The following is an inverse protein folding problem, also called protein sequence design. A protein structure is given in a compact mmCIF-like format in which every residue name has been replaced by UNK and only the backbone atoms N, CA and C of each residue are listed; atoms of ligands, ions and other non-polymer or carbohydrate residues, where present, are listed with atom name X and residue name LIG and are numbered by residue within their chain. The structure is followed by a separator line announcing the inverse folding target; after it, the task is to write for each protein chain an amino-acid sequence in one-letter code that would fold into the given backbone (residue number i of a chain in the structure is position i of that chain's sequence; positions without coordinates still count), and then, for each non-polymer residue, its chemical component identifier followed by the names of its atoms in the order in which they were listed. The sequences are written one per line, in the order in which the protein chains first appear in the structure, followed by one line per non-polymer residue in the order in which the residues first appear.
data_IF_849613135312
#
_entry.id   IF_849613135312
#
_cell.length_a   1.000
_cell.length_b   1.000
_cell.length_c   1.000
_cell.angle_alpha   90.00
_cell.angle_beta   90.00
_cell.angle_gamma   90.00
#
_symmetry.space_group_name_H-M   'P 1'
#
loop_
_entity.id
_entity.type
_entity.pdbx_description
1 polymer ?
#
# COMPACT_ATOMS: atom_id res chain seq x y z
N UNK A 1 -13.82 -0.82 -9.44
CA UNK A 1 -15.02 -0.88 -8.73
C UNK A 1 -15.79 -0.58 -7.60
N UNK A 2 -16.14 1.00 -7.83
CA UNK A 2 -16.45 2.10 -6.67
C UNK A 2 -17.73 0.64 -6.06
N UNK A 3 -17.06 1.25 -4.73
CA UNK A 3 -18.66 0.55 -3.42
C UNK A 3 -19.03 2.10 -3.06
N UNK A 4 -20.03 2.04 -3.93
CA UNK A 4 -21.56 3.01 -3.29
C UNK A 4 -21.23 2.82 -2.14
N UNK A 5 -21.12 3.87 -0.86
CA UNK A 5 -21.21 3.87 0.50
C UNK A 5 -22.59 3.82 0.78
N UNK A 6 -23.26 2.68 0.85
CA UNK A 6 -24.59 2.91 0.78
C UNK A 6 -24.78 3.96 2.33
N UNK A 7 -25.57 4.53 2.52
CA UNK A 7 -26.10 5.11 3.44
C UNK A 7 -27.41 4.45 3.81
N UNK A 8 -27.34 3.46 4.59
CA UNK A 8 -28.64 2.89 4.83
C UNK A 8 -29.52 4.02 5.98
N UNK A 9 -30.23 5.02 5.48
CA UNK A 9 -31.35 5.61 6.56
C UNK A 9 -32.26 4.75 7.42
N UNK A 10 -32.11 3.74 8.03
CA UNK A 10 -33.48 2.89 8.55
C UNK A 10 -33.96 3.92 8.96
N UNK A 11 -35.05 4.21 8.31
CA UNK A 11 -36.16 4.98 9.50
C UNK A 11 -37.21 4.02 9.56
N UNK A 12 -37.08 3.42 11.30
CA UNK A 12 -37.58 2.77 11.56
C UNK A 12 -38.99 2.96 12.20
N UNK A 13 -40.49 3.09 11.71
CA UNK A 13 -41.48 4.20 12.20
C UNK A 13 -42.43 3.41 13.14
N UNK A 14 -41.75 3.59 14.40
CA UNK A 14 -43.06 2.89 15.16
C UNK A 14 -42.85 4.40 16.09
N UNK A 15 -44.98 3.91 15.91
CA UNK A 15 -45.44 5.40 16.51
C UNK A 15 -45.49 5.66 17.83
N UNK A 16 -44.37 6.30 18.14
CA UNK A 16 -44.25 6.55 19.82
C UNK A 16 -43.49 7.84 19.76
N UNK A 17 -43.77 8.62 19.31
CA UNK A 17 -43.43 10.59 19.57
C UNK A 17 -41.89 10.04 18.46
N UNK A 18 -42.37 11.03 17.16
CA UNK A 18 -41.16 10.97 16.11
C UNK A 18 -39.75 11.91 16.60
N UNK A 19 -38.86 10.68 17.38
CA UNK A 19 -37.48 10.76 17.23
C UNK A 19 -36.89 10.69 15.80
N UNK A 20 -36.08 11.50 15.35
CA UNK A 20 -34.75 11.60 14.11
C UNK A 20 -33.77 10.81 15.01
N UNK A 21 -33.26 9.79 14.21
CA UNK A 21 -32.29 9.06 14.13
C UNK A 21 -31.32 9.05 12.78
N UNK A 22 -30.07 9.28 13.28
CA UNK A 22 -29.25 9.65 11.98
C UNK A 22 -28.24 8.75 12.61
N UNK A 23 -27.86 7.41 11.98
CA UNK A 23 -26.24 6.42 12.34
C UNK A 23 -25.41 6.99 10.79
N UNK A 24 -24.35 6.92 11.26
CA UNK A 24 -23.37 6.55 10.18
C UNK A 24 -22.02 5.61 11.00
N UNK A 25 -21.83 4.82 9.50
CA UNK A 25 -20.11 3.51 10.27
C UNK A 25 -19.40 4.33 9.05
N UNK A 26 -18.18 4.47 9.65
CA UNK A 26 -17.34 4.64 9.33
C UNK A 26 -16.18 3.85 9.26
N UNK A 27 -15.60 3.05 7.93
CA UNK A 27 -14.97 1.79 7.99
C UNK A 27 -13.32 2.59 7.44
N UNK A 28 -13.01 3.86 8.00
CA UNK A 28 -11.76 3.78 7.12
C UNK A 28 -10.72 4.27 8.87
N UNK A 29 -9.27 4.22 8.67
CA UNK A 29 -8.36 4.36 9.26
C UNK A 29 -8.49 5.77 9.49
N UNK A 30 -7.93 6.05 11.26
CA UNK A 30 -8.11 7.61 11.41
C UNK A 30 -6.97 7.16 12.59
N UNK A 31 -7.06 8.88 13.01
CA UNK A 31 -5.96 9.16 13.70
C UNK A 31 -6.53 10.30 14.88
N UNK A 32 -6.81 10.12 15.82
CA UNK A 32 -7.54 10.93 16.95
C UNK A 32 -6.60 11.11 18.42
N UNK A 33 -5.84 12.51 17.57
CA UNK A 33 -5.32 13.73 18.59
C UNK A 33 -6.62 14.09 19.98
N UNK A 34 -5.66 14.55 20.91
CA UNK A 34 -6.60 14.94 22.04
C UNK A 34 -7.45 16.70 21.12
N UNK A 35 -6.41 17.47 20.65
CA UNK A 35 -7.14 18.56 20.05
C UNK A 35 -8.29 18.07 19.37
N UNK A 36 -8.53 17.04 18.41
CA UNK A 36 -9.56 16.44 17.87
C UNK A 36 -10.82 16.07 18.44
N UNK A 37 -10.32 15.08 19.26
CA UNK A 37 -10.81 14.56 20.39
C UNK A 37 -12.36 15.19 21.13
N UNK A 38 -11.16 16.57 21.66
CA UNK A 38 -11.49 17.76 22.54
C UNK A 38 -12.99 18.49 21.40
N UNK A 39 -12.68 19.06 20.12
CA UNK A 39 -13.21 19.08 19.44
C UNK A 39 -14.60 18.63 19.07
N UNK A 40 -14.93 17.36 18.93
CA UNK A 40 -15.90 16.52 18.86
C UNK A 40 -16.46 16.91 20.08
N UNK A 41 -16.13 16.60 21.02
CA UNK A 41 -16.50 17.26 22.57
C UNK A 41 -17.94 18.57 22.47
N UNK A 42 -16.46 19.33 22.64
CA UNK A 42 -17.15 20.84 22.31
C UNK A 42 -17.83 20.95 21.58
N UNK A 43 -18.11 20.69 20.15
CA UNK A 43 -19.31 20.68 19.03
C UNK A 43 -20.66 20.20 20.22
N UNK A 44 -20.55 18.73 20.68
CA UNK A 44 -21.75 17.87 21.08
C UNK A 44 -21.76 18.97 22.78
N UNK A 45 -21.16 19.56 22.93
CA UNK A 45 -21.67 20.28 24.44
C UNK A 45 -22.31 21.62 24.19
N UNK A 46 -21.57 22.27 23.21
CA UNK A 46 -22.00 23.23 22.41
C UNK A 46 -23.43 23.69 21.97
N UNK A 47 -24.14 22.47 21.17
CA UNK A 47 -25.10 21.99 20.68
C UNK A 47 -26.05 21.65 21.59
N UNK A 48 -25.96 21.18 22.57
CA UNK A 48 -26.79 20.75 23.97
C UNK A 48 -27.20 21.99 24.59
N UNK A 49 -25.79 22.89 25.02
CA UNK A 49 -26.26 23.98 25.20
C UNK A 49 -27.34 25.26 24.73
N UNK A 50 -26.97 25.06 23.14
CA UNK A 50 -27.89 26.00 22.12
C UNK A 50 -29.04 25.61 22.13
N UNK A 51 -29.62 24.33 22.34
CA UNK A 51 -30.89 23.54 22.50
C UNK A 51 -31.49 23.50 23.85
N UNK A 52 -30.78 24.40 25.27
CA UNK A 52 -31.48 24.77 25.98
C UNK A 52 -31.95 23.70 27.26
N UNK A 53 -31.00 21.99 27.06
CA UNK A 53 -31.20 21.24 27.58
C UNK A 53 -30.21 21.72 28.90
N UNK A 54 -30.91 21.72 29.83
CA UNK A 54 -30.04 22.04 31.36
C UNK A 54 -29.64 21.10 32.17
N UNK A 55 -29.86 19.64 31.67
CA UNK A 55 -29.40 18.31 32.93
C UNK A 55 -28.72 17.43 31.31
N UNK A 56 -27.53 17.90 31.22
CA UNK A 56 -27.09 16.32 30.50
C UNK A 56 -26.42 15.47 31.19
N UNK A 57 -26.54 14.44 30.83
CA UNK A 57 -25.65 13.05 31.65
C UNK A 57 -24.62 12.69 30.27
N UNK A 58 -23.29 13.19 30.83
CA UNK A 58 -22.17 12.55 30.24
C UNK A 58 -21.76 11.61 30.41
N UNK A 59 -21.12 10.51 29.76
CA UNK A 59 -20.63 9.14 29.98
C UNK A 59 -19.12 9.22 29.15
N UNK A 60 -18.35 9.21 29.53
CA UNK A 60 -16.90 8.48 28.81
C UNK A 60 -16.44 7.22 28.72
N UNK A 61 -16.50 6.26 28.01
CA UNK A 61 -15.76 5.06 28.33
C UNK A 61 -14.48 4.87 27.70
N UNK A 62 -13.08 4.80 28.41
CA UNK A 62 -11.81 4.45 27.57
C UNK A 62 -11.58 2.84 27.66
N UNK A 63 -11.87 2.32 26.51
CA UNK A 63 -11.25 0.96 27.10
C UNK A 63 -9.51 0.52 26.33
N UNK A 64 -9.27 -0.06 27.31
CA UNK A 64 -7.82 -0.73 27.14
C UNK A 64 -7.18 -1.93 26.12
N UNK A 65 -5.88 -1.91 25.83
CA UNK A 65 -5.92 -3.32 25.39
C UNK A 65 -5.16 -4.64 26.29
N UNK A 66 -5.46 -4.36 27.53
CA UNK A 66 -5.92 -5.20 28.56
C UNK A 66 -7.64 -5.44 29.10
N UNK A 67 -8.33 -5.43 28.13
CA UNK A 67 -9.76 -5.01 28.13
C UNK A 67 -10.44 -3.97 29.35
N UNK A 68 -8.98 -3.66 29.95
CA UNK A 68 -9.75 -2.43 31.18
C UNK A 68 -10.91 -1.47 30.79
N UNK A 69 -12.17 -1.65 31.03
CA UNK A 69 -13.04 -0.24 31.10
C UNK A 69 -12.83 0.63 32.04
N UNK A 70 -12.33 1.99 31.45
CA UNK A 70 -11.92 3.22 32.38
C UNK A 70 -13.55 3.73 32.37
N UNK A 71 -14.60 4.65 32.89
CA UNK A 71 -15.14 5.46 32.74
C UNK A 71 -14.93 7.03 33.53
N UNK A 72 -15.35 8.19 32.55
CA UNK A 72 -15.25 9.08 33.09
C UNK A 72 -16.24 9.97 33.30
N UNK A 73 -16.32 10.95 34.33
CA UNK A 73 -17.92 12.18 34.60
C UNK A 73 -16.90 13.59 33.46
N UNK A 74 -15.62 13.34 33.69
CA UNK A 74 -15.16 14.68 32.90
C UNK A 74 -14.20 14.05 31.61
N UNK A 75 -14.55 14.61 30.36
CA UNK A 75 -13.93 14.41 29.06
C UNK A 75 -11.91 14.53 29.53
N UNK A 76 -12.04 15.31 29.77
CA UNK A 76 -10.14 16.02 30.32
C UNK A 76 -9.59 14.95 30.61
N UNK A 77 -10.74 14.35 31.73
CA UNK A 77 -9.64 13.15 32.40
C UNK A 77 -9.22 12.16 31.98
N UNK A 78 -10.04 11.77 30.57
CA UNK A 78 -9.50 10.86 29.66
C UNK A 78 -8.18 11.38 28.88
N UNK A 79 -7.73 11.82 29.06
CA UNK A 79 -6.34 12.52 28.76
C UNK A 79 -5.23 12.34 29.69
N UNK A 80 -5.64 11.97 31.05
CA UNK A 80 -4.81 11.67 32.48
C UNK A 80 -4.21 10.48 32.28
N UNK A 81 -4.87 9.54 31.50
CA UNK A 81 -4.36 8.09 31.45
C UNK A 81 -3.39 7.95 30.78
N UNK A 82 -2.55 6.99 31.27
CA UNK A 82 -1.16 7.13 30.44
C UNK A 82 -1.74 6.04 29.25
N UNK A 83 -1.64 6.78 28.07
CA UNK A 83 -1.44 5.73 27.25
C UNK A 83 -0.32 5.82 26.10
N UNK A 84 0.05 3.98 27.01
CA UNK A 84 1.44 4.07 26.43
C UNK A 84 1.51 2.56 26.03
N UNK A 85 2.25 1.41 25.46
CA UNK A 85 2.97 -0.03 24.75
C UNK A 85 1.72 -0.72 25.60
N UNK A 86 2.00 -1.22 26.71
CA UNK A 86 1.40 -1.85 27.67
C UNK A 86 0.04 -1.73 27.87
N UNK A 87 -0.83 -0.50 27.40
CA UNK A 87 -1.87 -0.28 28.16
C UNK A 87 -2.37 1.07 27.20
N UNK A 88 -2.54 0.33 25.86
CA UNK A 88 -3.02 1.16 25.12
C UNK A 88 -4.20 1.43 24.68
N UNK A 89 -4.59 2.82 24.39
CA UNK A 89 -6.03 2.37 24.43
C UNK A 89 -6.93 2.14 23.03
N UNK A 90 -7.68 1.35 22.79
CA UNK A 90 -8.53 0.77 21.77
C UNK A 90 -9.70 1.26 21.86
N UNK A 91 -10.56 1.23 22.57
CA UNK A 91 -12.03 1.91 22.13
C UNK A 91 -12.28 2.94 23.02
N UNK A 92 -12.76 4.04 22.51
CA UNK A 92 -13.01 5.80 23.09
C UNK A 92 -14.73 5.53 22.84
N UNK A 93 -15.33 6.05 24.08
CA UNK A 93 -16.98 5.76 23.56
C UNK A 93 -16.99 7.31 24.23
N UNK A 94 -17.95 8.15 23.75
CA UNK A 94 -18.73 9.46 23.99
C UNK A 94 -20.16 9.11 24.22
N UNK A 95 -20.47 9.41 25.07
CA UNK A 95 -22.32 9.43 25.47
C UNK A 95 -22.39 10.61 26.34
N UNK A 96 -23.82 10.94 24.99
CA UNK A 96 -24.21 12.41 26.00
C UNK A 96 -26.17 11.80 25.80
N UNK A 97 -26.64 12.71 26.43
CA UNK A 97 -27.98 12.47 26.57
C UNK A 97 -28.80 13.20 27.59
N UNK A 98 -30.06 13.45 27.46
CA UNK A 98 -30.31 14.56 27.54
C UNK A 98 -31.77 15.20 27.24
N UNK A 99 -33.19 15.55 27.45
CA UNK A 99 -34.20 15.81 27.25
C UNK A 99 -34.24 15.03 25.74
N UNK A 100 -34.41 13.61 26.06
CA UNK A 100 -35.11 12.92 24.59
C UNK A 100 -33.82 12.55 23.79
N UNK A 101 -32.92 13.43 23.84
CA UNK A 101 -31.54 13.78 22.76
C UNK A 101 -30.53 12.76 23.49
N UNK A 102 -30.26 12.04 22.31
CA UNK A 102 -29.07 11.08 22.44
C UNK A 102 -28.13 11.41 21.77
N UNK A 103 -26.47 11.70 21.79
CA UNK A 103 -25.57 11.11 20.72
C UNK A 103 -24.42 10.34 21.45
N UNK A 104 -24.19 9.26 20.55
CA UNK A 104 -23.27 8.60 20.56
C UNK A 104 -21.97 8.46 19.95
N UNK A 105 -20.76 8.57 20.03
CA UNK A 105 -19.50 8.93 19.33
C UNK A 105 -18.63 7.55 19.72
N UNK A 106 -18.63 6.54 18.79
CA UNK A 106 -17.50 5.31 19.39
C UNK A 106 -16.84 5.28 18.31
N UNK A 107 -15.17 5.42 18.88
CA UNK A 107 -14.11 5.30 17.89
C UNK A 107 -13.78 3.55 18.68
N UNK A 108 -13.08 2.73 17.06
CA UNK A 108 -12.55 1.48 17.80
C UNK A 108 -11.21 1.53 17.46
N UNK A 109 -10.83 0.30 17.60
CA UNK A 109 -9.27 -0.32 17.25
C UNK A 109 -8.91 -0.47 16.31
N UNK A 110 -9.94 -1.52 15.48
CA UNK A 110 -10.46 -1.18 14.18
C UNK A 110 -10.31 0.17 13.13
N UNK A 111 -10.51 0.04 11.88
CA UNK A 111 -10.72 1.09 11.40
C UNK A 111 -12.07 1.68 11.10
N UNK A 112 -12.67 1.84 12.32
CA UNK A 112 -13.99 1.53 12.80
C UNK A 112 -14.95 3.04 13.34
N UNK A 113 -15.34 3.93 13.20
CA UNK A 113 -16.14 4.74 13.76
C UNK A 113 -17.08 4.80 13.59
N UNK A 114 -18.05 4.95 14.59
CA UNK A 114 -19.79 4.92 14.22
C UNK A 114 -19.94 5.92 15.22
N UNK A 115 -20.64 7.40 14.34
CA UNK A 115 -21.63 8.58 15.18
C UNK A 115 -23.40 7.82 14.86
N UNK A 116 -24.25 8.44 16.35
CA UNK A 116 -25.24 7.77 16.38
C UNK A 116 -25.50 9.01 17.10
N UNK A 117 -26.85 9.94 16.21
CA UNK A 117 -27.34 10.97 16.94
C UNK A 117 -28.43 10.71 16.93
N UNK A 118 -29.53 11.08 18.06
CA UNK A 118 -31.09 10.65 18.35
C UNK A 118 -31.88 11.99 19.01
N UNK A 119 -32.48 12.61 18.40
CA UNK A 119 -33.11 13.47 18.88
C UNK A 119 -34.91 14.00 18.75
N UNK A 120 -35.19 14.74 19.00
CA UNK A 120 -36.82 15.18 19.01
C UNK A 120 -37.08 16.27 18.00
N UNK A 121 -35.91 17.07 17.40
CA UNK A 121 -35.69 17.87 16.77
C UNK A 121 -34.67 17.73 15.51
N UNK A 122 -35.50 17.66 14.36
CA UNK A 122 -34.70 17.13 12.86
C UNK A 122 -34.15 18.18 12.65
N UNK A 123 -34.16 19.23 12.67
CA UNK A 123 -33.26 20.57 12.01
C UNK A 123 -31.51 20.59 12.79
N UNK A 124 -32.20 20.21 14.90
CA UNK A 124 -31.10 20.22 15.31
C UNK A 124 -29.97 19.28 15.08
N UNK A 125 -30.65 17.61 15.34
CA UNK A 125 -30.20 16.39 14.56
C UNK A 125 -29.64 16.15 13.35
N UNK A 126 -29.80 16.99 12.81
CA UNK A 126 -29.30 17.11 11.28
C UNK A 126 -27.91 18.28 11.06
N UNK A 127 -28.27 19.11 12.05
CA UNK A 127 -27.17 20.06 12.27
C UNK A 127 -25.77 19.42 12.87
N UNK A 128 -25.82 18.88 14.26
CA UNK A 128 -25.46 18.40 15.07
C UNK A 128 -24.87 17.14 14.54
N UNK A 129 -25.60 16.54 13.39
CA UNK A 129 -24.71 15.39 12.60
C UNK A 129 -23.93 16.18 11.74
N UNK A 130 -23.62 16.62 11.04
CA UNK A 130 -23.10 17.35 10.25
C UNK A 130 -21.67 18.10 10.72
N UNK A 131 -21.93 18.53 11.78
CA UNK A 131 -20.48 19.11 12.38
C UNK A 131 -19.80 18.18 13.04
N UNK A 132 -20.29 16.99 13.43
CA UNK A 132 -19.75 16.01 13.89
C UNK A 132 -18.77 14.86 12.75
N UNK A 133 -19.63 14.99 11.87
CA UNK A 133 -19.58 14.20 10.76
C UNK A 133 -17.95 14.88 9.88
N UNK A 134 -18.41 16.29 9.81
CA UNK A 134 -17.08 17.17 9.44
C UNK A 134 -15.79 16.70 10.55
N UNK A 135 -15.80 16.90 11.53
CA UNK A 135 -14.73 16.47 12.07
C UNK A 135 -13.96 15.12 12.28
N UNK A 136 -14.93 13.97 12.53
CA UNK A 136 -14.61 12.48 11.97
C UNK A 136 -13.63 12.52 10.90
N UNK A 137 -14.05 12.84 9.07
CA UNK A 137 -13.76 12.84 8.69
C UNK A 137 -11.93 14.01 8.80
N UNK A 138 -11.89 14.73 9.16
CA UNK A 138 -10.73 15.27 9.79
C UNK A 138 -9.91 14.41 10.46
N UNK A 139 -10.47 13.33 11.20
CA UNK A 139 -9.78 12.34 11.76
C UNK A 139 -8.93 11.13 11.05
N UNK A 140 -9.43 11.03 10.03
CA UNK A 140 -9.12 10.40 8.81
C UNK A 140 -8.01 10.52 8.37
N UNK A 141 -7.19 9.34 8.20
CA UNK A 141 -5.47 9.08 8.00
C UNK A 141 -6.07 8.22 6.22
N UNK A 142 -6.27 8.92 5.09
CA UNK A 142 -5.83 8.26 3.70
C UNK A 142 -4.82 6.93 3.70
N UNK A 143 -4.71 5.91 4.06
CA UNK A 143 -3.82 5.12 3.33
C UNK A 143 -4.73 4.16 2.77
N UNK A 144 -4.31 4.22 1.30
CA UNK A 144 -4.79 3.20 0.55
C UNK A 144 -4.70 1.87 0.86
N UNK A 145 -3.73 1.37 1.81
CA UNK A 145 -3.72 -0.37 2.19
C UNK A 145 -4.71 -1.07 3.15
N UNK A 146 -5.32 -0.27 3.76
CA UNK A 146 -7.06 -0.65 4.55
C UNK A 146 -7.72 -1.13 3.60
N UNK A 147 -7.48 -0.48 2.39
CA UNK A 147 -9.00 -1.00 1.31
C UNK A 147 -8.36 -2.34 0.90
N UNK A 148 -7.00 -2.55 0.64
CA UNK A 148 -6.65 -4.21 0.06
C UNK A 148 -6.27 -4.52 1.24
N UNK A 149 -7.51 -5.67 0.78
CA UNK A 149 -7.86 -6.95 2.27
C UNK A 149 -6.14 -7.80 2.25
N UNK A 150 -5.74 -8.02 2.95
CA UNK A 150 -4.70 -8.92 3.08
C UNK A 150 -4.31 -9.97 2.18
N UNK A 151 -5.52 -10.67 1.73
CA UNK A 151 -5.40 -11.52 0.62
C UNK A 151 -4.80 -10.88 -0.64
N UNK A 152 -5.35 -9.93 -1.08
CA UNK A 152 -5.34 -9.58 -2.23
C UNK A 152 -3.93 -8.31 -2.90
N UNK A 153 -3.70 -7.94 -1.43
CA UNK A 153 -1.99 -7.17 -1.29
C UNK A 153 -0.89 -8.05 -1.64
N UNK A 154 -0.65 -9.76 -1.76
CA UNK A 154 0.27 -10.38 -1.76
C UNK A 154 0.02 -10.65 -3.42
N UNK A 155 -1.09 -10.62 -3.67
CA UNK A 155 -1.52 -11.02 -5.41
C UNK A 155 -0.68 -9.92 -6.10
N UNK A 156 -1.27 -8.49 -5.44
CA UNK A 156 -0.60 -7.08 -6.15
C UNK A 156 0.36 -7.25 -5.82
N UNK A 157 1.42 -7.82 -4.78
CA UNK A 157 2.62 -7.26 -4.76
C UNK A 157 3.33 -8.30 -5.68
N UNK A 158 2.98 -10.21 -5.96
CA UNK A 158 3.23 -10.69 -7.04
C UNK A 158 2.92 -10.66 -8.07
N UNK A 159 1.89 -9.39 -8.40
CA UNK A 159 2.11 -8.82 -10.09
C UNK A 159 2.82 -8.05 -10.50
N UNK A 160 3.08 -7.17 -9.15
CA UNK A 160 4.03 -6.07 -9.43
C UNK A 160 5.29 -6.54 -10.13
N UNK A 161 6.03 -7.62 -8.77
CA UNK A 161 7.11 -8.52 -9.23
C UNK A 161 7.29 -8.89 -10.61
N UNK A 162 6.09 -9.97 -10.82
CA UNK A 162 6.24 -10.72 -12.42
C UNK A 162 6.62 -9.06 -13.20
N UNK A 163 5.75 -8.48 -12.79
CA UNK A 163 5.65 -7.33 -14.26
C UNK A 163 7.07 -6.31 -13.98
N UNK A 164 7.49 -6.54 -13.28
CA UNK A 164 9.29 -5.87 -13.25
C UNK A 164 10.27 -6.86 -13.24
N UNK A 165 10.50 -8.04 -12.99
CA UNK A 165 11.48 -9.23 -12.93
C UNK A 165 11.48 -9.81 -14.28
N UNK A 166 9.96 -10.04 -14.84
CA UNK A 166 9.66 -10.58 -15.96
C UNK A 166 10.69 -9.97 -17.26
N UNK A 167 10.41 -8.79 -17.54
CA UNK A 167 11.28 -7.92 -18.83
C UNK A 167 12.33 -7.49 -18.54
N UNK A 168 12.84 -7.57 -17.39
CA UNK A 168 14.57 -7.94 -16.37
C UNK A 168 14.69 -8.34 -17.36
N UNK A 169 14.62 -9.85 -16.86
CA UNK A 169 14.77 -11.25 -17.10
C UNK A 169 14.94 -11.36 -18.78
N UNK A 170 14.16 -10.98 -19.32
CA UNK A 170 14.21 -10.48 -20.89
C UNK A 170 15.31 -9.67 -21.51
N UNK A 171 15.66 -8.34 -21.03
CA UNK A 171 16.93 -7.62 -21.17
C UNK A 171 18.42 -8.54 -20.90
N UNK A 172 18.47 -8.72 -19.80
CA UNK A 172 19.41 -9.50 -19.16
C UNK A 172 20.23 -10.84 -20.23
N UNK A 173 18.87 -11.73 -20.67
CA UNK A 173 19.12 -12.94 -22.02
C UNK A 173 19.71 -12.42 -23.10
N UNK A 174 19.32 -11.31 -23.09
CA UNK A 174 19.91 -10.63 -24.75
C UNK A 174 20.87 -9.83 -24.84
N UNK A 175 21.75 -10.00 -23.97
CA UNK A 175 23.17 -9.36 -24.44
C UNK A 175 23.95 -10.21 -23.99
N UNK A 176 24.19 -11.80 -23.76
CA UNK A 176 25.31 -12.21 -23.78
C UNK A 176 25.40 -13.54 -25.65
N UNK A 177 24.35 -13.53 -26.09
CA UNK A 177 24.26 -14.01 -27.37
C UNK A 177 25.17 -13.54 -28.38
N UNK A 178 26.46 -13.23 -27.60
CA UNK A 178 27.28 -13.29 -29.11
C UNK A 178 27.34 -15.12 -29.44
N UNK A 179 26.40 -14.99 -30.61
CA UNK A 179 25.84 -16.64 -30.81
C UNK A 179 27.12 -16.91 -30.98
N UNK A 180 27.90 -18.02 -30.08
CA UNK A 180 28.88 -18.80 -30.53
C UNK A 180 28.58 -19.92 -31.15
N UNK A 181 28.40 -20.13 -32.70
CA UNK A 181 27.47 -20.90 -33.41
C UNK A 181 28.49 -21.96 -33.24
N UNK A 182 27.87 -23.24 -32.35
CA UNK A 182 28.50 -24.41 -31.87
C UNK A 182 28.77 -25.12 -33.11
N UNK A 183 29.04 -24.18 -34.49
CA UNK A 183 29.46 -25.24 -35.61
C UNK A 183 30.51 -25.82 -34.77
N UNK A 184 30.49 -27.46 -34.69
CA UNK A 184 31.74 -28.25 -34.99
C UNK A 184 32.68 -28.39 -35.83
N UNK A 185 34.11 -28.06 -35.56
CA UNK A 185 35.45 -28.08 -36.22
C UNK A 185 35.63 -28.88 -37.54
N UNK A 186 34.42 -30.02 -37.60
CA UNK A 186 34.10 -30.87 -38.74
C UNK A 186 33.04 -30.25 -39.53
N UNK A 187 31.75 -29.33 -38.89
CA UNK A 187 30.88 -28.53 -39.95
C UNK A 187 31.61 -27.12 -40.79
N UNK A 188 32.56 -26.53 -39.54
CA UNK A 188 33.23 -25.65 -40.47
C UNK A 188 34.34 -25.72 -41.67
N UNK A 189 35.34 -26.84 -41.45
CA UNK A 189 36.00 -27.23 -42.47
C UNK A 189 34.95 -27.52 -44.02
N UNK A 190 33.68 -28.30 -43.22
CA UNK A 190 33.10 -28.47 -44.52
C UNK A 190 32.30 -27.82 -45.23
N UNK A 191 32.18 -26.79 -44.64
CA UNK A 191 31.56 -24.90 -45.02
C UNK A 191 32.45 -24.21 -45.88
N UNK A 192 33.72 -24.49 -45.13
CA UNK A 192 35.03 -23.47 -45.97
C UNK A 192 35.13 -24.25 -47.13
N UNK A 193 35.10 -25.66 -47.17
CA UNK A 193 35.29 -26.56 -48.90
C UNK A 193 34.43 -26.20 -49.92
N UNK A 194 32.94 -26.36 -49.28
CA UNK A 194 31.61 -25.51 -50.32
C UNK A 194 32.36 -24.57 -50.62
N UNK A 195 32.73 -23.65 -49.57
CA UNK A 195 32.61 -21.91 -50.23
C UNK A 195 33.68 -21.63 -51.64
N UNK A 196 34.88 -22.81 -51.01
CA UNK A 196 35.82 -22.49 -51.88
C UNK A 196 35.67 -23.03 -53.42
N UNK A 197 34.60 -23.98 -53.32
CA UNK A 197 34.15 -24.60 -54.66
C UNK A 197 33.20 -23.36 -55.55
N UNK A 198 32.39 -22.93 -54.75
CA UNK A 198 31.39 -21.68 -55.00
C UNK A 198 31.90 -20.63 -56.05
N UNK A 199 31.83 -20.57 -57.09
CA UNK A 199 32.43 -19.73 -58.48
C UNK A 199 31.20 -18.64 -59.30
N UNK A 200 29.72 -19.13 -59.15
CA UNK A 200 29.07 -18.05 -59.66
C UNK A 200 28.01 -17.59 -58.25
N UNK A 201 27.64 -16.31 -58.44
CA UNK A 201 26.77 -15.40 -57.71
C UNK A 201 25.82 -15.99 -57.08
N UNK A 202 24.71 -16.77 -57.80
CA UNK A 202 23.61 -17.51 -57.86
C UNK A 202 24.17 -19.15 -56.61
N UNK A 203 25.21 -19.42 -56.99
CA UNK A 203 25.51 -20.16 -55.97
C UNK A 203 26.21 -19.61 -54.87
N UNK A 204 26.66 -18.99 -54.82
CA UNK A 204 26.77 -18.19 -53.20
C UNK A 204 25.86 -17.46 -52.86
N UNK A 205 24.43 -17.30 -53.22
CA UNK A 205 23.33 -16.43 -52.71
C UNK A 205 22.91 -18.24 -51.98
N UNK A 206 22.96 -19.36 -52.96
CA UNK A 206 22.53 -20.29 -52.06
C UNK A 206 23.16 -20.81 -51.18
N UNK A 207 24.40 -20.82 -51.49
CA UNK A 207 25.12 -21.33 -49.97
C UNK A 207 24.69 -20.71 -48.79
N UNK A 208 24.55 -19.10 -49.06
CA UNK A 208 24.66 -18.89 -47.81
C UNK A 208 23.17 -18.56 -47.16
N UNK A 209 22.01 -19.03 -47.72
CA UNK A 209 20.88 -19.84 -47.67
C UNK A 209 20.80 -20.57 -46.35
N UNK A 210 21.28 -21.61 -47.61
CA UNK A 210 21.38 -22.94 -47.24
C UNK A 210 22.71 -23.24 -45.50
N UNK A 211 23.53 -21.99 -45.03
CA UNK A 211 24.59 -22.29 -44.39
C UNK A 211 23.37 -21.57 -42.77
N UNK A 212 22.12 -21.18 -43.10
CA UNK A 212 21.80 -19.84 -42.36
C UNK A 212 20.20 -20.90 -42.07
N UNK A 213 20.37 -21.46 -42.65
CA UNK A 213 19.04 -22.70 -42.72
C UNK A 213 19.66 -23.92 -41.43
N UNK A 214 20.76 -24.23 -41.95
CA UNK A 214 21.29 -25.29 -41.07
C UNK A 214 21.85 -24.35 -40.32
N UNK A 215 22.27 -23.45 -39.75
CA UNK A 215 22.65 -23.13 -38.60
C UNK A 215 21.43 -23.26 -37.99
N UNK A 216 20.10 -22.88 -38.10
CA UNK A 216 19.31 -22.74 -37.88
C UNK A 216 18.40 -24.02 -37.36
N UNK A 217 18.89 -25.76 -38.29
CA UNK A 217 18.50 -26.76 -37.59
C UNK A 217 18.93 -27.41 -36.44
N UNK A 218 20.73 -27.04 -36.50
CA UNK A 218 21.53 -27.63 -35.59
C UNK A 218 20.98 -26.67 -34.19
N UNK A 219 20.43 -25.39 -34.20
CA UNK A 219 19.85 -24.61 -32.58
C UNK A 219 18.76 -25.02 -32.62
N UNK A 220 17.79 -25.89 -33.33
CA UNK A 220 16.57 -25.83 -33.06
C UNK A 220 17.07 -27.33 -32.19
N UNK A 221 17.55 -28.48 -33.38
CA UNK A 221 18.05 -29.57 -32.88
C UNK A 221 18.84 -29.84 -31.55
N UNK A 222 19.43 -28.89 -30.71
CA UNK A 222 20.06 -28.43 -29.72
C UNK A 222 19.55 -27.99 -28.12
N UNK A 223 18.58 -27.14 -28.99
CA UNK A 223 17.45 -26.92 -27.94
C UNK A 223 16.90 -28.06 -26.98
N UNK A 224 17.90 -28.98 -26.31
CA UNK A 224 16.40 -29.75 -25.62
C UNK A 224 16.03 -29.27 -23.87
N UNK A 225 14.82 -29.19 -23.82
CA UNK A 225 14.11 -28.76 -22.56
C UNK A 225 15.04 -28.80 -21.75
N UNK A 226 15.88 -29.40 -21.30
CA UNK A 226 17.10 -29.32 -20.28
C UNK A 226 18.11 -28.34 -20.19
N UNK A 227 18.58 -27.54 -21.64
CA UNK A 227 19.17 -26.75 -21.87
C UNK A 227 18.78 -25.32 -21.02
N UNK A 228 17.61 -25.53 -21.03
CA UNK A 228 16.48 -24.22 -20.76
C UNK A 228 16.92 -23.93 -19.22
N UNK A 229 16.96 -24.95 -18.53
CA UNK A 229 17.45 -25.21 -16.92
C UNK A 229 18.74 -25.16 -16.55
N UNK A 230 19.83 -25.40 -17.44
CA UNK A 230 21.04 -25.77 -17.09
C UNK A 230 21.49 -23.98 -17.73
N UNK A 231 20.64 -23.50 -18.51
CA UNK A 231 21.26 -21.79 -18.81
C UNK A 231 20.61 -21.10 -17.53
N UNK A 232 19.61 -21.46 -16.91
CA UNK A 232 18.70 -20.77 -15.61
C UNK A 232 19.91 -20.68 -14.67
N UNK A 233 20.56 -21.77 -14.34
CA UNK A 233 21.11 -22.46 -13.14
C UNK A 233 22.73 -21.38 -13.88
N UNK A 234 22.75 -21.22 -14.32
CA UNK A 234 24.15 -20.22 -14.82
C UNK A 234 24.10 -18.84 -14.97
N UNK A 235 22.77 -18.70 -15.44
CA UNK A 235 22.79 -17.10 -15.09
C UNK A 235 22.27 -16.71 -13.96
N UNK A 236 21.96 -17.40 -12.85
CA UNK A 236 21.72 -17.04 -11.42
C UNK A 236 23.23 -17.12 -10.50
N UNK A 237 24.05 -17.58 -11.03
CA UNK A 237 25.81 -18.07 -10.93
C UNK A 237 26.45 -16.34 -11.26
N UNK A 238 25.78 -15.56 -12.29
CA UNK A 238 26.70 -13.97 -12.77
C UNK A 238 26.58 -13.89 -11.84
N UNK A 239 27.35 -12.73 -11.23
CA UNK A 239 27.74 -11.70 -10.13
C UNK A 239 26.53 -10.42 -10.63
N UNK A 240 26.80 -10.16 -12.22
CA UNK A 240 25.83 -9.14 -12.75
C UNK A 240 24.88 -9.39 -12.05
N UNK A 241 23.63 -10.26 -12.30
CA UNK A 241 22.55 -10.75 -12.11
C UNK A 241 22.04 -10.46 -10.26
N UNK A 242 23.10 -11.01 -9.43
CA UNK A 242 22.88 -10.27 -8.19
C UNK A 242 23.14 -8.89 -8.04
N UNK A 243 23.70 -8.23 -8.96
CA UNK A 243 23.57 -6.30 -8.92
C UNK A 243 22.37 -6.13 -9.15
N UNK A 244 21.70 -6.70 -10.21
CA UNK A 244 20.45 -6.01 -10.11
C UNK A 244 19.35 -6.91 -9.42
N UNK A 245 18.99 -8.13 -9.15
CA UNK A 245 17.85 -8.11 -8.32
C UNK A 245 18.33 -7.76 -7.06
N UNK A 246 19.37 -7.42 -6.01
CA UNK A 246 19.63 -7.42 -4.50
C UNK A 246 18.70 -5.84 -4.29
N UNK A 247 19.21 -4.82 -4.92
CA UNK A 247 18.69 -3.64 -4.69
C UNK A 247 17.13 -4.00 -4.66
N UNK A 248 16.73 -4.50 -5.88
CA UNK A 248 15.04 -4.74 -6.36
C UNK A 248 14.67 -5.57 -5.02
N UNK A 249 15.00 -6.52 -4.84
CA UNK A 249 14.73 -7.10 -3.09
C UNK A 249 14.91 -6.34 -1.99
N UNK A 250 15.81 -5.66 -2.04
CA UNK A 250 15.62 -4.54 -0.76
C UNK A 250 14.48 -3.70 -0.75
N UNK A 251 14.28 -3.11 -2.15
CA UNK A 251 13.48 -2.37 -1.95
C UNK A 251 11.90 -2.67 -1.58
N UNK A 252 11.87 -4.11 -2.16
CA UNK A 252 10.53 -4.66 -1.41
C UNK A 252 10.03 -4.81 -0.25
N UNK A 253 11.24 -5.34 0.19
CA UNK A 253 11.43 -5.84 1.64
C UNK A 253 11.16 -3.74 2.41
N UNK A 254 12.24 -3.31 2.17
CA UNK A 254 11.12 -1.48 2.47
C UNK A 254 9.60 -1.88 2.24
N UNK A 255 9.55 -1.61 1.02
CA UNK A 255 7.87 -1.21 0.70
C UNK A 255 7.27 -2.18 1.82
N UNK A 256 7.25 -3.75 1.57
CA UNK A 256 7.14 -4.76 3.00
C UNK A 256 6.50 -4.02 3.88
N UNK A 257 8.23 -3.59 4.98
CA UNK A 257 8.14 -3.53 6.11
C UNK A 257 7.44 -1.70 6.29
N UNK A 258 7.17 -1.13 5.35
CA UNK A 258 6.90 0.48 5.39
C UNK A 258 5.23 0.22 5.30
N UNK A 259 4.59 -0.94 4.35
CA UNK A 259 3.05 -0.98 4.50
C UNK A 259 2.64 -1.79 5.77
N UNK A 260 3.31 -2.89 6.08
CA UNK A 260 3.12 -3.56 7.39
C UNK A 260 3.39 -2.92 8.96
N UNK A 261 4.56 -2.30 8.80
CA UNK A 261 4.96 -1.82 10.34
C UNK A 261 4.19 -0.15 10.37
N UNK A 262 4.63 0.73 9.45
CA UNK A 262 4.20 2.05 9.41
C UNK A 262 2.99 2.62 9.12
N UNK A 263 2.20 1.89 8.81
CA UNK A 263 0.71 2.65 8.34
C UNK A 263 0.21 2.11 9.59
N UNK A 264 -0.65 2.64 10.90
CA UNK A 264 -0.87 2.07 11.58
C UNK A 264 -2.71 2.55 11.51
N UNK A 265 -3.62 1.55 11.61
CA UNK A 265 -5.22 1.29 11.17
C UNK A 265 -5.84 2.44 12.26
N UNK A 266 -5.76 2.62 13.79
CA UNK A 266 -6.52 2.63 13.93
C UNK A 266 -5.54 3.53 15.40
N UNK A 267 -5.06 5.14 15.81
CA UNK A 267 -4.35 5.58 16.61
C UNK A 267 -4.99 6.39 17.57
N UNK A 268 -5.03 6.28 19.17
CA UNK A 268 -5.28 7.69 19.68
C UNK A 268 -3.76 7.89 19.91
N UNK A 269 -3.97 9.22 19.43
CA UNK A 269 -2.57 9.86 19.72
C UNK A 269 -2.22 11.27 20.93
N UNK A 270 -1.92 10.07 22.23
CA UNK A 270 -2.04 10.74 23.32
C UNK A 270 -0.96 9.95 24.00
N UNK A 271 -0.40 10.64 25.34
CA UNK A 271 0.59 10.12 26.05
C UNK A 271 1.79 9.47 25.63
N UNK A 272 2.45 8.18 25.90
CA UNK A 272 3.63 7.89 25.30
C UNK A 272 2.89 7.09 23.71
N UNK A 273 1.81 6.80 23.52
CA UNK A 273 1.40 6.71 21.99
C UNK A 273 1.93 7.72 20.78
N UNK A 274 1.70 8.83 21.21
CA UNK A 274 1.74 9.98 20.63
C UNK A 274 3.35 9.96 20.02
N UNK A 275 3.98 9.99 21.04
CA UNK A 275 5.75 9.97 20.21
C UNK A 275 6.19 8.73 19.79
N UNK A 276 5.14 7.29 19.85
CA UNK A 276 5.28 6.43 18.74
C UNK A 276 4.92 6.23 17.60
N UNK A 277 3.87 7.18 17.62
CA UNK A 277 3.28 7.48 16.63
C UNK A 277 4.32 8.67 15.10
N UNK A 278 4.57 9.24 16.41
CA UNK A 278 5.68 10.51 15.76
C UNK A 278 6.59 9.46 14.99
N UNK A 279 7.06 8.94 15.70
CA UNK A 279 8.33 8.03 15.22
C UNK A 279 7.81 7.46 13.52
N UNK A 280 7.03 6.35 13.97
CA UNK A 280 5.97 6.14 12.83
C UNK A 280 6.24 6.65 11.66
N UNK A 281 5.83 8.02 12.08
CA UNK A 281 5.43 9.04 11.25
C UNK A 281 7.04 9.73 10.47
N UNK A 282 7.97 9.47 11.44
CA UNK A 282 9.56 9.90 10.78
C UNK A 282 10.15 8.97 10.04
N UNK A 283 9.56 7.45 10.50
CA UNK A 283 10.48 6.20 10.04
C UNK A 283 10.06 6.44 8.57
N UNK A 284 8.73 6.78 8.45
CA UNK A 284 7.67 6.27 7.26
C UNK A 284 8.71 7.27 6.12
N UNK A 285 8.67 8.63 6.39
CA UNK A 285 9.20 9.84 5.62
C UNK A 285 10.60 9.40 5.22
N UNK A 286 11.44 8.90 6.40
CA UNK A 286 12.95 8.64 5.78
C UNK A 286 13.21 7.39 4.37
N UNK A 287 12.16 5.93 4.98
CA UNK A 287 12.17 5.31 4.09
C UNK A 287 11.67 5.20 2.63
N UNK A 288 10.73 6.34 2.65
CA UNK A 288 10.30 6.68 1.19
C UNK A 288 11.63 7.54 0.45
N UNK A 289 12.59 8.26 1.63
CA UNK A 289 12.91 9.16 1.11
C UNK A 289 14.39 8.16 0.01
N UNK A 290 14.38 7.29 1.31
CA UNK A 290 15.43 6.15 0.84
C UNK A 290 14.63 5.63 -0.63
N UNK A 291 13.83 5.07 -0.91
CA UNK A 291 13.19 4.48 -1.89
C UNK A 291 12.90 5.46 -3.08
N UNK A 292 12.83 6.59 -2.80
CA UNK A 292 12.54 7.61 -4.01
C UNK A 292 14.12 8.02 -4.44
N UNK A 293 14.76 8.13 -3.48
CA UNK A 293 16.30 8.79 -3.57
C UNK A 293 17.25 7.70 -4.74
N UNK A 294 17.06 6.27 -4.28
CA UNK A 294 17.18 4.82 -4.97
C UNK A 294 16.84 5.19 -6.46
N UNK A 295 15.83 5.55 -6.42
CA UNK A 295 15.19 5.68 -7.86
C UNK A 295 15.80 6.38 -8.88
N UNK A 296 15.89 7.45 -8.20
CA UNK A 296 16.44 8.81 -8.53
C UNK A 296 17.74 8.39 -9.22
N UNK A 297 18.83 8.05 -8.30
CA UNK A 297 19.73 7.52 -8.48
C UNK A 297 20.51 6.66 -9.49
N UNK A 298 19.09 5.80 -9.08
CA UNK A 298 19.32 4.14 -10.56
C UNK A 298 19.06 5.09 -11.94
N UNK A 299 17.75 5.87 -12.44
CA UNK A 299 17.59 6.73 -13.30
C UNK A 299 19.25 7.32 -14.03
N UNK A 300 19.91 8.15 -13.29
CA UNK A 300 20.84 9.38 -13.45
C UNK A 300 21.87 8.09 -13.70
N UNK A 301 22.20 7.35 -12.68
CA UNK A 301 22.98 6.32 -13.51
C UNK A 301 23.25 5.76 -14.93
N UNK A 302 21.49 5.43 -15.00
CA UNK A 302 22.00 4.73 -16.77
C UNK A 302 21.41 5.80 -17.35
N UNK A 303 21.27 6.97 -17.19
CA UNK A 303 21.41 8.06 -18.32
C UNK A 303 23.13 8.24 -18.71
N UNK A 304 23.58 8.51 -17.47
CA UNK A 304 25.10 8.49 -17.25
C UNK A 304 25.88 7.35 -18.15
N UNK A 305 25.64 5.87 -17.73
CA UNK A 305 26.11 5.12 -18.57
C UNK A 305 25.48 5.26 -20.35
N UNK A 306 24.54 5.53 -20.73
CA UNK A 306 23.76 5.94 -21.83
C UNK A 306 24.53 7.03 -22.63
N UNK A 307 24.46 8.12 -22.02
CA UNK A 307 25.63 8.96 -22.26
C UNK A 307 26.93 8.99 -22.73
N UNK A 308 27.79 7.69 -21.90
CA UNK A 308 28.92 7.39 -22.55
C UNK A 308 28.95 6.75 -23.23
N UNK A 309 28.46 5.10 -23.45
CA UNK A 309 28.54 4.47 -24.78
C UNK A 309 27.86 5.28 -26.03
N UNK A 310 27.03 5.93 -25.95
CA UNK A 310 26.36 6.82 -26.85
C UNK A 310 27.72 7.63 -27.60
N UNK A 311 28.56 7.92 -26.88
CA UNK A 311 29.99 8.82 -27.25
C UNK A 311 30.93 8.38 -27.69
N UNK A 312 31.30 7.03 -27.17
CA UNK A 312 32.41 5.53 -28.11
C UNK A 312 31.70 5.11 -29.02
N UNK A 313 30.31 5.52 -29.55
CA UNK A 313 29.92 4.49 -30.79
C UNK A 313 30.07 5.93 -31.94
N UNK A 314 30.28 6.84 -31.48
CA UNK A 314 30.44 7.98 -32.30
C UNK A 314 31.71 8.69 -33.13
N UNK A 315 32.61 7.47 -32.94
CA UNK A 315 33.99 7.65 -33.52
C UNK A 315 34.84 6.46 -33.61
#
# INVERSE_FOLDING_TARGET
MLQIHSLSVTTSNKVNMNKTHINKFYSNSFVLDKSKAVRINDIIETNFKKAGIDSIKTEFKLILSNEKELTFDKFSNIFQIDNGRKNKAEKLKLNWSGNDNEVLVYFSDKPAVRVDVTGTDLDWTNELFAEIDEQIERTKVFSLIHKIKSDNFFKLISLLMISFVFPLMLVVTKNDTKEKLNITATDRSALTEIAKNTKTVEEKINFLFETQLKILDINIKNETPDAFLDNLSTYFLDWRTYMIIIPIIAILGILWYLLTQCYPVAVFDWGDMAEEYRKIVERRKLLWNIVIGSIVIGILTNFFVFSITSFNSGN
#
